data_IF_657176656957
#
_entry.id   IF_657176656957
#
_cell.length_a   1.000
_cell.length_b   1.000
_cell.length_c   1.000
_cell.angle_alpha   90.00
_cell.angle_beta   90.00
_cell.angle_gamma   90.00
#
_symmetry.space_group_name_H-M   'P 1'
#
loop_
_entity.id
_entity.type
_entity.pdbx_description
1 polymer ?
#
# COMPACT_ATOMS: atom_id res chain seq x y z
N UNK A 1 3.67 28.75 -2.04
CA UNK A 1 2.74 27.44 -2.06
C UNK A 1 3.07 26.60 -1.10
N UNK A 2 2.27 25.20 -0.62
CA UNK A 2 2.30 23.95 0.16
C UNK A 2 3.38 23.03 -0.62
N UNK A 3 4.16 22.91 0.65
CA UNK A 3 5.19 21.76 0.09
C UNK A 3 4.38 20.35 -0.84
N UNK A 4 2.99 19.90 -0.76
CA UNK A 4 2.42 19.25 -1.49
C UNK A 4 2.18 19.90 -2.75
N UNK A 5 1.91 21.25 -3.11
CA UNK A 5 1.90 21.99 -3.80
C UNK A 5 3.12 21.37 -5.03
N UNK A 6 4.30 22.20 -4.62
CA UNK A 6 5.29 21.66 -5.16
C UNK A 6 5.72 20.38 -5.44
N UNK A 7 5.40 19.24 -4.72
CA UNK A 7 5.48 18.16 -4.78
C UNK A 7 4.34 17.90 -6.31
N UNK A 8 3.56 17.76 -5.93
CA UNK A 8 2.77 17.74 -7.29
C UNK A 8 2.99 18.66 -8.83
N UNK A 9 3.62 20.06 -8.81
CA UNK A 9 4.08 20.69 -9.67
C UNK A 9 5.16 19.80 -10.48
N UNK A 10 5.96 19.02 -9.48
CA UNK A 10 7.27 18.26 -9.86
C UNK A 10 7.09 17.12 -10.47
N UNK A 11 5.77 16.30 -9.57
CA UNK A 11 5.40 14.90 -10.35
C UNK A 11 4.67 15.24 -12.20
N UNK A 12 4.13 16.20 -12.41
CA UNK A 12 3.24 16.31 -13.02
C UNK A 12 3.79 17.24 -14.44
N UNK A 13 4.93 17.67 -13.68
CA UNK A 13 5.72 18.56 -14.65
C UNK A 13 5.06 20.47 -15.17
N UNK A 14 4.40 20.39 -13.84
CA UNK A 14 3.79 21.79 -14.15
C UNK A 14 4.85 22.67 -13.40
N UNK A 15 5.14 24.00 -14.36
CA UNK A 15 5.51 24.97 -13.88
C UNK A 15 5.17 25.90 -12.94
N UNK A 16 6.02 25.66 -11.92
CA UNK A 16 5.29 26.52 -10.32
C UNK A 16 5.32 28.02 -10.80
N UNK A 17 5.02 28.86 -12.46
CA UNK A 17 5.23 29.83 -12.93
C UNK A 17 3.77 30.63 -12.35
N UNK A 18 3.04 30.75 -10.57
CA UNK A 18 2.61 32.41 -10.69
C UNK A 18 3.56 32.96 -9.75
N UNK A 19 4.65 32.72 -9.62
CA UNK A 19 5.54 33.95 -8.72
C UNK A 19 7.09 33.47 -8.90
N UNK A 20 7.21 34.25 -10.15
CA UNK A 20 8.81 35.25 -9.88
C UNK A 20 9.48 35.60 -11.61
N UNK A 21 9.24 36.79 -12.08
CA UNK A 21 9.74 37.56 -13.02
C UNK A 21 11.30 37.45 -12.70
N UNK A 22 11.80 36.49 -13.53
CA UNK A 22 13.42 36.49 -13.51
C UNK A 22 14.54 35.28 -14.55
N UNK A 23 14.36 36.08 -15.73
CA UNK A 23 15.61 35.34 -16.40
C UNK A 23 15.05 34.41 -17.60
N UNK A 24 15.04 34.36 -18.58
CA UNK A 24 15.45 33.52 -19.79
C UNK A 24 16.48 32.73 -20.06
N UNK A 25 16.53 31.78 -20.98
CA UNK A 25 16.73 31.37 -21.86
C UNK A 25 16.14 30.69 -23.18
N UNK A 26 15.33 31.30 -23.84
CA UNK A 26 14.93 31.00 -25.49
C UNK A 26 16.62 30.63 -25.98
N UNK A 27 16.32 29.66 -27.15
CA UNK A 27 16.86 29.79 -28.41
C UNK A 27 15.50 30.01 -29.15
N UNK A 28 16.26 31.24 -30.24
CA UNK A 28 14.81 31.69 -31.39
C UNK A 28 15.33 30.31 -32.40
N UNK A 29 13.69 29.76 -32.71
CA UNK A 29 13.48 29.43 -34.22
C UNK A 29 12.26 30.31 -35.05
N UNK A 30 12.47 30.72 -36.49
CA UNK A 30 11.83 31.82 -36.52
C UNK A 30 10.85 30.82 -37.71
N UNK A 31 9.51 31.58 -37.51
CA UNK A 31 8.80 31.09 -39.17
C UNK A 31 7.35 30.63 -38.82
N UNK A 32 6.21 31.30 -38.34
CA UNK A 32 4.51 30.77 -38.65
C UNK A 32 4.74 29.03 -39.86
N UNK A 33 3.54 29.17 -39.36
CA UNK A 33 2.08 28.99 -40.09
C UNK A 33 1.10 28.24 -39.52
N UNK A 34 0.24 28.52 -38.98
CA UNK A 34 -1.18 28.47 -38.77
C UNK A 34 -1.42 27.10 -37.54
N UNK A 35 -2.24 27.02 -36.24
CA UNK A 35 -2.88 26.32 -35.46
C UNK A 35 -4.15 26.93 -34.83
N UNK A 36 -5.11 26.41 -35.10
CA UNK A 36 -6.47 26.59 -34.92
C UNK A 36 -6.93 26.51 -33.30
N UNK A 37 -7.70 28.05 -32.80
CA UNK A 37 -8.45 27.42 -31.60
C UNK A 37 -9.76 26.33 -31.39
N UNK A 38 -9.16 25.55 -31.07
CA UNK A 38 -9.88 24.40 -30.55
C UNK A 38 -9.58 23.26 -29.96
N UNK A 39 -9.09 23.24 -28.45
CA UNK A 39 -9.45 22.04 -27.49
C UNK A 39 -9.11 22.58 -26.09
N UNK A 40 -10.26 22.45 -25.14
CA UNK A 40 -10.60 23.01 -24.12
C UNK A 40 -10.11 21.98 -23.05
N UNK A 41 -9.47 20.81 -23.34
CA UNK A 41 -9.05 19.41 -22.82
C UNK A 41 -7.75 19.24 -22.43
N UNK A 42 -6.94 19.81 -23.44
CA UNK A 42 -5.37 19.75 -23.45
C UNK A 42 -4.47 19.78 -22.15
N UNK A 43 -4.40 20.29 -21.41
CA UNK A 43 -3.94 20.68 -20.04
C UNK A 43 -3.71 19.09 -18.67
N UNK A 44 -4.74 18.32 -18.48
CA UNK A 44 -4.68 17.54 -18.26
C UNK A 44 -3.94 16.20 -18.60
N UNK A 45 -4.31 16.13 -19.56
CA UNK A 45 -4.09 14.80 -20.84
C UNK A 45 -1.96 14.67 -20.57
N UNK A 46 -1.67 16.04 -21.16
CA UNK A 46 -0.32 16.21 -21.03
C UNK A 46 0.64 16.37 -19.42
N UNK A 47 0.08 16.49 -18.69
CA UNK A 47 0.28 16.24 -17.09
C UNK A 47 0.60 14.69 -17.14
N UNK A 48 -0.85 13.93 -17.07
CA UNK A 48 -0.71 12.76 -16.62
C UNK A 48 0.28 11.92 -17.58
N UNK A 49 0.27 12.15 -19.21
CA UNK A 49 1.21 12.19 -19.77
C UNK A 49 2.84 11.92 -19.14
N UNK A 50 3.20 12.96 -18.87
CA UNK A 50 4.24 13.92 -18.55
C UNK A 50 4.68 12.62 -16.97
N UNK A 51 3.88 12.32 -16.02
CA UNK A 51 3.82 11.54 -15.02
C UNK A 51 3.80 10.00 -15.40
N UNK A 52 3.53 9.09 -16.20
CA UNK A 52 3.60 8.44 -16.41
C UNK A 52 4.80 8.19 -17.29
N UNK A 53 5.42 8.88 -18.11
CA UNK A 53 6.56 8.94 -18.63
C UNK A 53 8.35 9.31 -17.80
N UNK A 54 7.91 10.12 -16.91
CA UNK A 54 9.38 10.69 -16.31
C UNK A 54 8.96 10.67 -14.94
N UNK A 55 8.45 10.13 -14.18
CA UNK A 55 7.99 10.53 -12.64
C UNK A 55 7.66 8.93 -11.65
N UNK A 56 6.93 8.76 -12.69
CA UNK A 56 6.24 7.26 -12.23
C UNK A 56 7.13 6.23 -11.64
N UNK A 57 8.03 6.18 -12.55
CA UNK A 57 9.38 4.81 -12.25
C UNK A 57 9.96 5.53 -10.59
N UNK A 58 10.37 6.72 -11.04
CA UNK A 58 11.14 7.26 -10.14
C UNK A 58 10.68 7.44 -8.87
N UNK A 59 9.27 7.59 -8.66
CA UNK A 59 8.66 7.73 -7.26
C UNK A 59 8.01 6.13 -6.69
N UNK A 60 7.73 4.99 -7.51
CA UNK A 60 8.02 3.87 -7.21
C UNK A 60 9.33 3.99 -6.98
N UNK A 61 10.49 3.79 -7.33
CA UNK A 61 11.44 3.39 -6.52
C UNK A 61 12.28 4.24 -5.21
N UNK A 62 11.41 5.67 -5.55
CA UNK A 62 11.96 6.01 -4.00
C UNK A 62 10.90 5.82 -2.86
N UNK A 63 9.53 5.31 -3.17
CA UNK A 63 9.00 4.83 -2.21
C UNK A 63 9.16 3.66 -1.79
N UNK A 64 9.49 2.49 -2.82
CA UNK A 64 10.31 1.12 -2.38
C UNK A 64 11.85 1.28 -1.53
N UNK A 65 11.75 2.20 -1.49
CA UNK A 65 13.73 2.79 -0.79
C UNK A 65 12.93 3.34 0.54
N UNK A 66 12.00 4.17 0.79
CA UNK A 66 11.36 4.88 1.88
C UNK A 66 10.80 3.41 3.04
N UNK A 67 10.52 2.86 2.38
CA UNK A 67 9.50 2.25 3.06
C UNK A 67 11.00 0.44 3.63
N UNK A 68 12.08 0.47 3.06
CA UNK A 68 13.46 -0.44 2.71
C UNK A 68 14.30 -0.03 3.73
N UNK A 69 14.01 -0.81 4.99
CA UNK A 69 15.26 -0.14 6.37
C UNK A 69 16.25 -0.45 5.87
N UNK A 70 16.69 -0.86 5.21
CA UNK A 70 18.34 -1.22 4.45
C UNK A 70 19.01 -0.43 3.33
N UNK A 71 18.42 0.55 3.03
CA UNK A 71 18.25 1.73 1.62
C UNK A 71 18.44 3.02 2.05
N UNK A 72 17.67 3.04 3.17
CA UNK A 72 17.39 4.71 3.20
C UNK A 72 17.79 5.00 4.73
N UNK A 73 18.85 6.16 3.96
CA UNK A 73 19.34 6.56 5.12
C UNK A 73 18.78 7.46 6.10
N UNK A 74 18.16 7.42 6.98
CA UNK A 74 16.88 8.26 7.41
C UNK A 74 17.22 9.64 8.08
N UNK A 75 16.36 10.44 7.57
CA UNK A 75 17.29 12.04 7.87
C UNK A 75 17.28 11.82 8.94
N UNK A 76 18.18 12.71 9.54
CA UNK A 76 18.28 13.23 10.78
C UNK A 76 17.03 13.33 11.84
N UNK A 77 16.08 13.14 11.79
CA UNK A 77 15.10 13.23 12.58
C UNK A 77 14.89 12.20 13.65
N UNK A 78 14.24 12.75 14.48
CA UNK A 78 14.13 11.73 15.85
C UNK A 78 13.52 10.46 15.64
N UNK A 79 14.20 9.49 16.16
CA UNK A 79 13.69 7.92 15.94
C UNK A 79 12.06 7.68 16.10
N UNK A 80 11.20 8.28 16.94
CA UNK A 80 9.92 8.63 16.33
C UNK A 80 8.87 8.81 15.36
N UNK A 81 9.93 9.77 14.78
CA UNK A 81 9.30 10.30 13.51
C UNK A 81 9.72 9.71 12.48
N UNK A 82 10.79 8.85 12.47
CA UNK A 82 11.15 8.24 11.33
C UNK A 82 10.03 7.10 10.93
N UNK A 83 9.60 6.40 11.67
CA UNK A 83 8.52 5.12 11.85
C UNK A 83 7.39 5.69 11.04
N UNK A 84 6.62 6.98 11.24
CA UNK A 84 5.45 7.36 10.98
C UNK A 84 5.44 8.02 9.47
N UNK A 85 6.60 8.57 8.61
CA UNK A 85 7.01 9.82 7.75
C UNK A 85 6.83 8.73 6.55
N UNK A 86 7.02 7.83 6.01
CA UNK A 86 6.63 7.07 5.13
C UNK A 86 5.00 6.56 5.11
N UNK A 87 4.59 6.49 5.72
CA UNK A 87 2.80 6.16 5.65
C UNK A 87 2.47 7.84 4.92
N UNK A 88 3.34 8.47 6.07
CA UNK A 88 2.32 10.45 6.20
C UNK A 88 2.30 10.77 4.98
N UNK A 89 3.76 10.97 4.17
CA UNK A 89 3.48 10.71 2.54
C UNK A 89 3.06 9.98 2.10
N UNK A 90 2.48 8.63 1.75
CA UNK A 90 1.73 7.88 0.95
C UNK A 90 0.46 8.50 1.02
N UNK A 91 0.12 8.48 2.50
CA UNK A 91 -1.50 9.47 2.67
C UNK A 91 -1.44 10.62 1.66
N UNK A 92 -0.54 11.49 1.50
CA UNK A 92 -0.42 13.04 1.03
C UNK A 92 -0.44 12.45 -0.36
N UNK A 93 0.09 11.50 -0.92
CA UNK A 93 0.28 11.28 -2.50
C UNK A 93 -0.80 11.03 -2.97
N UNK A 94 -1.90 10.02 -1.89
CA UNK A 94 -2.90 9.38 -2.34
C UNK A 94 -4.02 10.30 -2.70
N UNK A 95 -4.09 12.35 -2.22
CA UNK A 95 -4.86 12.70 -2.58
C UNK A 95 -5.30 13.08 -3.97
N UNK A 96 -4.24 12.25 -4.97
CA UNK A 96 -4.40 12.34 -6.48
C UNK A 96 -4.56 11.04 -7.01
N UNK A 97 -6.06 10.64 -7.56
CA UNK A 97 -5.94 9.39 -7.85
C UNK A 97 -5.46 8.93 -8.92
N UNK A 98 -4.83 10.01 -9.65
CA UNK A 98 -3.59 9.32 -10.93
C UNK A 98 -2.49 8.72 -10.27
N UNK A 99 -1.82 9.36 -9.11
CA UNK A 99 -0.93 8.53 -8.85
C UNK A 99 -1.04 7.06 -8.09
N UNK A 100 -2.40 7.46 -7.00
CA UNK A 100 -2.64 6.10 -6.67
C UNK A 100 -3.14 5.04 -7.21
N UNK A 101 -3.73 5.33 -8.15
CA UNK A 101 -3.66 4.02 -9.39
C UNK A 101 -2.49 3.52 -9.82
N UNK A 102 -1.76 4.26 -10.06
CA UNK A 102 -0.48 4.00 -10.56
C UNK A 102 0.78 3.64 -9.50
N UNK A 103 0.54 3.57 -8.14
CA UNK A 103 1.77 3.26 -7.36
C UNK A 103 0.82 2.01 -6.66
N UNK A 104 -0.11 1.90 -6.01
CA UNK A 104 -0.03 1.40 -5.23
C UNK A 104 -0.39 -0.31 -5.30
N UNK A 105 -0.17 -1.14 -6.52
CA UNK A 105 -0.05 -1.97 -7.11
C UNK A 105 0.84 -2.86 -6.75
N UNK A 106 1.98 -1.59 -6.69
CA UNK A 106 3.58 -2.24 -7.02
C UNK A 106 3.76 -1.82 -5.76
N UNK A 107 3.43 -1.39 -4.64
CA UNK A 107 3.97 -0.48 -2.96
C UNK A 107 3.01 -1.36 -2.12
N UNK A 108 1.89 -1.78 -2.33
CA UNK A 108 0.74 -2.02 -1.26
C UNK A 108 1.48 -3.19 0.05
N UNK A 109 2.16 -4.34 -1.17
CA UNK A 109 2.46 -5.62 -0.07
C UNK A 109 3.55 -5.30 0.59
N UNK A 110 4.29 -4.33 0.28
CA UNK A 110 5.64 -3.69 1.14
C UNK A 110 5.29 -2.90 2.19
N UNK A 111 4.33 -2.10 1.97
CA UNK A 111 3.15 -0.99 3.06
C UNK A 111 2.70 -2.15 4.41
N UNK A 112 2.31 -3.16 3.91
CA UNK A 112 1.78 -4.12 4.75
C UNK A 112 2.91 -5.01 5.48
N UNK A 113 4.03 -5.18 4.59
CA UNK A 113 4.82 -5.89 5.46
C UNK A 113 6.20 -5.14 6.44
N UNK A 114 5.54 -4.08 6.06
CA UNK A 114 6.23 -2.57 6.60
C UNK A 114 5.57 -2.41 8.19
N UNK A 115 3.91 -2.73 8.01
CA UNK A 115 3.62 -2.28 9.19
C UNK A 115 3.27 -3.58 10.41
N UNK A 116 3.69 -4.70 9.68
CA UNK A 116 3.36 -6.07 10.37
C UNK A 116 5.08 -5.69 10.84
N UNK A 117 5.73 -5.73 10.35
CA UNK A 117 7.18 -5.83 11.13
C UNK A 117 7.33 -4.65 12.05
N UNK A 118 7.08 -3.62 11.81
CA UNK A 118 7.20 -2.66 13.36
C UNK A 118 6.09 -2.60 13.72
N UNK A 119 4.69 -3.50 13.90
CA UNK A 119 4.26 -3.83 14.72
C UNK A 119 4.25 -4.90 15.91
N UNK A 120 5.03 -6.03 15.30
CA UNK A 120 5.73 -6.83 15.81
C UNK A 120 7.07 -6.67 16.61
N UNK A 121 7.98 -6.05 16.10
CA UNK A 121 9.25 -5.65 16.41
C UNK A 121 8.93 -4.77 17.77
N UNK A 122 7.81 -4.33 18.20
CA UNK A 122 7.51 -3.77 19.48
C UNK A 122 6.96 -4.82 21.01
N UNK A 123 6.90 -6.26 20.05
CA UNK A 123 6.56 -6.99 21.40
C UNK A 123 7.57 -7.66 21.61
N UNK A 124 9.02 -7.94 21.18
CA UNK A 124 10.25 -8.16 21.08
C UNK A 124 11.50 -7.23 22.23
N UNK A 125 11.19 -5.73 22.75
CA UNK A 125 11.59 -5.17 23.47
C UNK A 125 11.13 -5.28 25.07
N UNK A 126 11.31 -6.78 25.91
CA UNK A 126 10.44 -6.35 27.27
C UNK A 126 11.96 -5.66 27.98
N UNK A 127 11.97 -4.84 28.35
CA UNK A 127 12.62 -3.94 29.40
C UNK A 127 11.88 -2.21 29.62
N UNK A 128 11.34 -2.00 30.70
CA UNK A 128 11.00 -0.32 30.94
C UNK A 128 10.74 0.61 29.76
N UNK A 129 10.69 0.11 28.53
CA UNK A 129 10.23 0.50 27.58
C UNK A 129 8.26 0.72 27.04
N UNK A 130 7.58 -0.24 27.74
CA UNK A 130 6.38 -0.74 27.60
C UNK A 130 5.65 0.72 27.42
N UNK A 131 5.19 1.59 28.19
CA UNK A 131 4.52 2.91 28.01
C UNK A 131 5.17 3.58 26.62
N UNK A 132 5.97 3.60 26.07
CA UNK A 132 6.83 4.42 24.84
C UNK A 132 6.14 3.50 23.94
N UNK A 133 6.84 2.27 23.84
CA UNK A 133 6.18 1.35 22.78
C UNK A 133 4.68 1.24 22.68
N UNK A 134 4.20 1.26 23.59
CA UNK A 134 2.37 1.12 23.55
C UNK A 134 2.03 2.11 22.78
N UNK A 135 2.50 3.43 23.03
CA UNK A 135 2.38 4.96 22.71
C UNK A 135 2.61 4.60 21.10
N UNK A 136 3.84 3.97 20.79
CA UNK A 136 4.15 4.63 19.62
C UNK A 136 3.55 3.75 18.77
N UNK A 137 2.64 2.12 18.92
CA UNK A 137 2.30 1.27 18.40
C UNK A 137 0.62 2.00 18.56
N UNK A 138 0.28 2.22 19.52
CA UNK A 138 -0.79 2.82 18.80
C UNK A 138 -1.16 4.71 18.19
N UNK A 139 0.11 5.14 18.32
CA UNK A 139 0.03 6.41 16.71
C UNK A 139 0.42 5.49 15.49
N UNK A 140 0.94 4.57 15.60
CA UNK A 140 1.24 3.50 14.24
C UNK A 140 -0.08 3.05 14.07
N UNK A 141 -1.04 2.30 14.68
CA UNK A 141 -2.44 1.83 14.30
C UNK A 141 -3.32 3.23 14.02
N UNK A 142 -3.28 4.18 14.10
CA UNK A 142 -3.42 5.33 13.85
C UNK A 142 -3.12 6.09 12.34
N UNK A 143 -1.96 5.79 12.30
CA UNK A 143 -1.72 6.18 11.24
C UNK A 143 -1.82 5.27 10.08
N UNK A 144 -2.17 3.84 10.06
CA UNK A 144 -2.38 2.89 9.38
C UNK A 144 -4.02 3.29 8.93
N UNK A 145 -4.72 3.07 10.16
CA UNK A 145 -6.13 3.78 9.62
C UNK A 145 -6.37 4.69 8.96
N UNK A 146 -5.41 6.10 9.01
CA UNK A 146 -5.62 6.65 8.54
C UNK A 146 -4.97 6.47 6.81
N UNK A 147 -4.11 6.02 6.92
CA UNK A 147 -3.70 5.41 5.32
C UNK A 147 -4.75 4.59 4.46
N UNK A 148 -5.28 3.71 5.17
CA UNK A 148 -6.47 2.88 4.63
C UNK A 148 -7.42 3.41 4.54
N UNK A 149 -7.93 4.21 5.48
CA UNK A 149 -8.84 5.68 4.98
C UNK A 149 -9.49 6.06 3.82
N UNK A 150 -8.13 6.30 3.79
CA UNK A 150 -7.69 7.26 1.99
C UNK A 150 -7.94 6.52 0.78
N UNK A 151 -7.74 4.97 1.33
CA UNK A 151 -8.38 3.89 -0.02
C UNK A 151 -9.80 3.48 -0.03
N UNK A 152 -10.70 3.62 -0.88
CA UNK A 152 -11.46 2.71 -1.33
C UNK A 152 -11.60 1.34 -0.66
N UNK A 153 -12.61 0.87 0.48
CA UNK A 153 -12.48 -0.40 0.86
C UNK A 153 -12.32 -1.36 -0.38
N UNK A 154 -13.10 -1.69 -1.14
CA UNK A 154 -13.08 -2.32 -2.58
C UNK A 154 -11.48 -2.35 -3.23
N UNK A 155 -10.64 -1.48 -2.86
CA UNK A 155 -9.52 -1.51 -3.85
C UNK A 155 -8.77 -2.50 -2.77
N UNK A 156 -9.15 -1.91 -1.22
CA UNK A 156 -8.04 -2.68 -0.49
C UNK A 156 -8.48 -3.86 -0.35
N UNK A 157 -9.35 -4.46 -0.22
CA UNK A 157 -9.97 -6.18 -0.30
C UNK A 157 -9.75 -6.46 -1.48
N UNK A 158 -9.90 -5.81 -2.40
CA UNK A 158 -9.88 -6.50 -4.31
C UNK A 158 -8.09 -7.34 -4.10
N UNK A 159 -7.55 -6.12 -3.81
CA UNK A 159 -5.93 -6.05 -3.54
C UNK A 159 -5.32 -7.61 -3.28
N UNK A 160 -6.28 -7.61 -1.67
CA UNK A 160 -5.77 -9.33 -0.76
C UNK A 160 -6.24 -10.04 -1.60
N UNK A 161 -7.30 -9.93 -2.13
CA UNK A 161 -7.88 -11.27 -2.83
C UNK A 161 -6.60 -11.46 -4.15
N UNK A 162 -6.63 -10.41 -5.12
CA UNK A 162 -5.66 -10.72 -5.88
C UNK A 162 -4.36 -11.50 -5.26
N UNK A 163 -3.99 -10.56 -4.59
CA UNK A 163 -2.49 -11.20 -3.50
C UNK A 163 -2.84 -12.50 -3.86
N UNK A 164 -3.76 -13.10 -2.61
CA UNK A 164 -3.91 -14.69 -2.32
C UNK A 164 -4.08 -15.08 -3.85
N UNK A 165 -5.18 -14.91 -4.64
CA UNK A 165 -5.17 -15.54 -5.89
C UNK A 165 -3.70 -15.64 -6.78
N UNK A 166 -2.80 -14.61 -6.54
CA UNK A 166 -1.64 -14.90 -7.22
C UNK A 166 -0.59 -15.88 -6.51
N UNK A 167 -0.70 -15.58 -5.25
CA UNK A 167 0.04 -16.71 -4.48
C UNK A 167 -0.39 -18.29 -4.97
N UNK A 168 -2.03 -18.34 -5.16
CA UNK A 168 -1.99 -19.96 -5.61
C UNK A 168 -2.03 -20.46 -6.54
N UNK A 169 -1.55 -19.56 -7.34
CA UNK A 169 -1.52 -19.88 -9.44
C UNK A 169 0.26 -20.05 -9.31
N UNK A 170 0.97 -18.98 -8.72
CA UNK A 170 2.46 -19.20 -8.08
C UNK A 170 3.10 -20.53 -7.69
N UNK A 171 2.08 -20.92 -7.01
CA UNK A 171 2.04 -22.30 -5.70
C UNK A 171 2.03 -23.66 -6.63
N UNK A 172 1.01 -23.07 -8.02
CA UNK A 172 0.76 -24.01 -8.93
C UNK A 172 1.29 -24.17 -9.95
N UNK A 173 1.96 -23.19 -10.27
CA UNK A 173 3.15 -23.29 -11.52
C UNK A 173 4.21 -23.79 -10.83
N UNK A 174 4.90 -23.32 -9.11
CA UNK A 174 5.92 -23.97 -8.67
C UNK A 174 5.85 -24.70 -7.49
N UNK A 175 6.00 -26.20 -7.57
CA UNK A 175 5.41 -26.86 -6.65
C UNK A 175 6.81 -27.27 -5.52
N UNK A 176 7.90 -26.89 -5.86
CA UNK A 176 9.14 -26.59 -4.89
C UNK A 176 8.40 -25.96 -3.71
N UNK A 177 9.09 -26.68 -2.42
CA UNK A 177 8.71 -25.97 -1.38
C UNK A 177 9.49 -24.45 -1.49
N UNK A 178 9.11 -23.29 -1.28
CA UNK A 178 9.81 -22.56 -1.11
C UNK A 178 9.80 -22.05 0.65
N UNK A 179 11.60 -22.75 1.01
CA UNK A 179 11.89 -22.44 2.22
C UNK A 179 11.58 -21.38 3.20
N UNK A 180 10.56 -21.15 4.02
CA UNK A 180 10.48 -19.93 4.41
C UNK A 180 11.96 -19.21 5.13
N UNK A 181 11.99 -17.83 4.73
CA UNK A 181 12.86 -17.22 5.60
C UNK A 181 12.30 -17.29 6.87
N UNK A 182 13.49 -17.08 7.78
CA UNK A 182 13.34 -17.64 9.17
C UNK A 182 12.64 -16.56 9.51
N UNK A 183 11.42 -15.63 9.21
CA UNK A 183 10.39 -14.89 9.88
C UNK A 183 9.11 -15.19 9.25
N UNK A 184 7.78 -15.31 9.74
CA UNK A 184 6.94 -15.35 9.38
C UNK A 184 6.51 -14.42 8.22
N UNK A 185 7.23 -13.17 7.90
CA UNK A 185 7.23 -12.53 7.12
C UNK A 185 8.19 -11.87 6.87
N UNK A 186 8.01 -11.63 5.32
CA UNK A 186 9.56 -11.34 4.39
C UNK A 186 9.99 -10.14 4.44
N UNK A 187 11.30 -9.46 4.44
CA UNK A 187 11.51 -8.04 4.70
C UNK A 187 10.87 -7.21 3.11
N UNK A 188 10.60 -5.86 3.85
CA UNK A 188 10.46 -4.95 3.08
C UNK A 188 11.26 -5.45 1.69
N UNK A 189 10.42 -4.74 0.29
CA UNK A 189 11.48 -5.42 -1.13
C UNK A 189 11.77 -6.86 -1.32
N UNK A 190 10.98 -7.79 -0.95
CA UNK A 190 11.21 -8.97 -1.27
C UNK A 190 10.52 -10.04 -2.32
N UNK A 191 10.16 -8.68 -2.99
CA UNK A 191 9.03 -8.91 -4.15
C UNK A 191 7.57 -9.94 -4.11
N UNK A 192 6.78 -10.58 -4.66
CA UNK A 192 5.59 -11.31 -4.40
C UNK A 192 5.67 -12.31 -3.38
N UNK A 193 4.40 -11.88 -2.60
CA UNK A 193 4.53 -12.73 -1.09
C UNK A 193 4.00 -14.35 -1.57
N UNK A 194 4.49 -14.95 -0.43
CA UNK A 194 3.99 -16.35 -0.21
C UNK A 194 1.92 -16.64 0.40
N UNK A 195 1.52 -17.67 -0.09
CA UNK A 195 0.54 -17.59 0.27
C UNK A 195 0.31 -17.80 1.82
N UNK A 196 1.35 -18.02 2.44
CA UNK A 196 1.09 -17.74 4.09
C UNK A 196 1.62 -16.44 4.07
N UNK A 197 2.37 -16.13 3.98
CA UNK A 197 2.71 -14.89 3.92
C UNK A 197 1.10 -13.74 3.79
N UNK A 198 0.61 -14.04 2.89
CA UNK A 198 -0.31 -13.47 2.35
C UNK A 198 -1.86 -13.71 3.48
N UNK A 199 -2.02 -14.76 3.96
CA UNK A 199 -2.90 -15.16 5.11
C UNK A 199 -2.54 -14.27 6.05
N UNK A 200 -0.83 -13.77 6.76
CA UNK A 200 -1.04 -13.68 7.45
C UNK A 200 -0.82 -12.27 7.85
N UNK A 201 -0.47 -11.53 6.98
CA UNK A 201 -0.87 -9.56 6.46
C UNK A 201 -2.73 -9.72 6.45
N UNK A 202 -3.17 -10.55 5.81
CA UNK A 202 -4.33 -10.20 5.87
C UNK A 202 -5.29 -10.31 7.19
N UNK A 203 -4.45 -11.45 7.51
CA UNK A 203 -4.95 -11.30 9.55
C UNK A 203 -4.79 -10.24 10.02
N UNK A 204 -3.36 -9.91 9.94
CA UNK A 204 -3.51 -8.81 10.58
C UNK A 204 -4.01 -7.53 10.00
N UNK A 205 -4.13 -7.08 8.90
CA UNK A 205 -5.35 -5.61 8.27
C UNK A 205 -6.00 -6.17 9.30
N UNK A 206 -6.81 -7.15 9.47
CA UNK A 206 -8.32 -7.26 10.28
C UNK A 206 -8.14 -6.90 11.44
N UNK A 207 -6.94 -7.11 12.48
CA UNK A 207 -6.73 -6.57 13.07
C UNK A 207 -6.64 -5.02 13.88
N UNK A 208 -5.89 -4.67 12.53
CA UNK A 208 -5.54 -3.07 13.00
C UNK A 208 -6.36 -2.20 12.10
N UNK A 209 -7.44 -2.47 11.39
CA UNK A 209 -8.12 -1.71 10.40
C UNK A 209 -9.06 -1.68 11.95
N UNK A 210 -10.07 -0.54 12.06
CA UNK A 210 -10.88 -0.42 13.10
C UNK A 210 -12.02 -0.23 12.08
N UNK A 211 -12.98 -1.35 12.40
CA UNK A 211 -14.33 -2.16 11.81
C UNK A 211 -15.49 -1.25 11.73
N UNK A 212 -15.17 -0.11 12.69
CA UNK A 212 -16.20 1.09 13.06
C UNK A 212 -16.80 2.22 12.24
N UNK A 213 -15.48 2.61 11.04
CA UNK A 213 -15.52 3.36 10.16
C UNK A 213 -15.45 3.14 8.65
N UNK A 214 -15.79 1.44 8.86
CA UNK A 214 -16.28 0.64 7.32
C UNK A 214 -17.02 0.20 7.31
N UNK A 215 -18.79 0.24 6.54
CA UNK A 215 -19.04 -0.59 6.46
C UNK A 215 -19.21 -1.88 5.44
N UNK A 216 -18.18 -2.66 5.98
CA UNK A 216 -17.59 -3.99 5.41
C UNK A 216 -18.62 -5.18 5.34
N UNK A 217 -19.84 -4.31 5.36
CA UNK A 217 -21.15 -5.24 5.15
C UNK A 217 -21.03 -6.05 3.52
N UNK A 218 -20.53 -5.55 2.88
CA UNK A 218 -20.43 -5.98 1.37
C UNK A 218 -18.64 -6.86 1.17
N UNK A 219 -17.58 -6.17 1.43
CA UNK A 219 -16.51 -5.99 0.43
C UNK A 219 -15.73 -7.32 1.49
N UNK A 220 -16.06 -7.75 2.61
CA UNK A 220 -15.82 -8.83 3.46
C UNK A 220 -16.14 -10.35 2.90
N UNK A 221 -17.06 -10.02 2.98
CA UNK A 221 -17.82 -11.40 2.40
C UNK A 221 -17.64 -11.98 0.89
N UNK A 222 -17.40 -10.93 0.36
CA UNK A 222 -16.47 -10.75 -1.20
C UNK A 222 -15.30 -11.48 -1.39
N UNK A 223 -14.47 -10.78 -0.36
CA UNK A 223 -13.37 -11.31 -0.34
C UNK A 223 -13.18 -12.79 0.27
N UNK A 224 -14.00 -13.47 1.38
CA UNK A 224 -14.32 -14.75 1.81
C UNK A 224 -14.51 -15.66 0.60
N UNK A 225 -15.48 -14.83 -0.38
CA UNK A 225 -15.95 -16.18 -1.59
C UNK A 225 -14.74 -16.01 -2.67
N UNK A 226 -14.09 -15.13 -2.71
CA UNK A 226 -12.95 -15.04 -3.67
C UNK A 226 -12.07 -15.99 -3.39
N UNK A 227 -11.28 -16.11 -1.66
CA UNK A 227 -10.81 -16.80 -1.09
C UNK A 227 -10.68 -18.03 -1.14
N UNK A 228 -12.26 -18.30 -1.07
CA UNK A 228 -12.80 -19.91 -1.06
C UNK A 228 -12.80 -20.39 -2.39
N UNK A 229 -12.73 -19.39 -3.42
CA UNK A 229 -12.91 -20.23 -4.80
C UNK A 229 -12.09 -20.17 -5.16
N UNK A 230 -10.37 -19.33 -4.73
CA UNK A 230 -9.29 -19.80 -4.92
C UNK A 230 -8.75 -20.92 -4.60
N UNK A 231 -8.98 -21.22 -3.21
CA UNK A 231 -8.99 -22.62 -2.31
C UNK A 231 -9.73 -23.71 -3.09
N UNK A 232 -10.59 -23.73 -3.82
CA UNK A 232 -11.19 -24.96 -4.31
C UNK A 232 -11.05 -25.29 -5.54
N UNK A 233 -10.13 -24.00 -6.25
CA UNK A 233 -9.47 -24.28 -7.52
C UNK A 233 -8.37 -25.10 -7.81
N UNK A 234 -7.20 -24.37 -6.54
CA UNK A 234 -6.13 -24.72 -6.13
C UNK A 234 -5.74 -25.62 -5.11
N UNK A 235 -6.54 -26.02 -4.81
CA UNK A 235 -6.51 -27.09 -2.84
C UNK A 235 -5.76 -28.41 -3.42
N UNK A 236 -5.77 -29.06 -4.63
CA UNK A 236 -4.28 -29.60 -4.72
C UNK A 236 -3.08 -29.37 -5.30
N UNK A 237 -2.97 -28.25 -5.20
CA UNK A 237 -1.33 -28.18 -5.48
C UNK A 237 -0.70 -27.28 -4.12
N UNK A 238 -1.69 -27.06 -2.80
CA UNK A 238 -1.25 -26.70 -1.73
C UNK A 238 -0.55 -27.60 -0.53
N UNK A 239 0.31 -27.04 -0.22
CA UNK A 239 0.87 -28.07 0.97
C UNK A 239 -0.08 -27.78 2.39
N UNK A 240 0.11 -28.78 3.42
CA UNK A 240 -1.04 -28.47 4.39
C UNK A 240 -0.44 -27.42 5.55
N UNK A 241 0.44 -26.79 5.86
CA UNK A 241 0.85 -25.36 6.21
C UNK A 241 -0.21 -24.13 5.93
N UNK A 242 -0.03 -23.89 3.87
CA UNK A 242 -0.65 -23.37 3.27
C UNK A 242 -1.95 -23.43 3.78
N UNK A 243 -2.40 -24.65 3.21
CA UNK A 243 -3.91 -24.83 3.39
C UNK A 243 -4.11 -24.60 4.87
N UNK A 244 -3.68 -24.82 5.83
CA UNK A 244 -3.64 -24.40 7.68
C UNK A 244 -4.22 -23.14 7.31
N UNK A 245 -3.10 -22.06 6.79
CA UNK A 245 -3.13 -20.81 7.61
C UNK A 245 -4.51 -19.88 6.32
N UNK A 246 -4.87 -20.27 5.29
CA UNK A 246 -5.96 -20.22 4.33
C UNK A 246 -6.87 -20.54 5.27
N UNK A 247 -7.45 -21.62 5.32
CA UNK A 247 -8.17 -22.13 5.89
C UNK A 247 -8.29 -21.08 7.46
N UNK A 248 -7.36 -20.77 8.06
CA UNK A 248 -7.50 -19.73 9.57
C UNK A 248 -7.57 -18.84 8.81
N UNK A 249 -6.94 -17.68 7.65
CA UNK A 249 -7.89 -16.73 7.04
C UNK A 249 -9.36 -16.65 6.80
N UNK A 250 -10.22 -18.02 6.31
CA UNK A 250 -11.30 -18.04 6.33
C UNK A 250 -12.23 -18.03 7.39
N UNK A 251 -11.86 -18.25 8.36
CA UNK A 251 -11.98 -18.34 9.66
C UNK A 251 -12.26 -17.00 10.35
N UNK A 252 -11.19 -15.99 10.22
CA UNK A 252 -10.80 -14.87 10.70
C UNK A 252 -12.37 -14.22 10.20
N UNK A 253 -12.51 -14.27 8.98
CA UNK A 253 -12.92 -13.28 7.79
C UNK A 253 -14.47 -13.81 8.27
N UNK A 254 -14.55 -15.22 8.54
CA UNK A 254 -16.08 -15.24 9.12
C UNK A 254 -16.57 -14.51 10.43
N UNK A 255 -15.85 -14.52 11.17
CA UNK A 255 -15.65 -14.05 12.35
C UNK A 255 -16.10 -12.89 12.81
N UNK A 256 -15.56 -11.84 11.09
CA UNK A 256 -16.01 -10.59 11.25
C UNK A 256 -17.11 -10.13 9.76
N UNK A 257 -17.65 -11.04 9.84
CA UNK A 257 -18.75 -10.55 8.61
C UNK A 257 -20.30 -11.18 9.29
N UNK A 258 -20.08 -12.01 10.83
CA UNK A 258 -21.18 -12.52 11.11
C UNK A 258 -21.54 -11.22 11.90
N UNK A 259 -22.83 -11.23 11.81
CA UNK A 259 -23.27 -9.99 13.13
C UNK A 259 -22.65 -10.71 14.32
N UNK A 260 -22.52 -9.68 14.82
CA UNK A 260 -22.16 -10.21 16.70
C UNK A 260 -23.83 -10.83 16.90
N UNK A 261 -23.46 -12.14 17.40
CA UNK A 261 -25.03 -12.35 18.15
C UNK A 261 -25.19 -11.73 19.69
N UNK A 262 -25.11 -10.40 19.27
CA UNK A 262 -25.36 -9.81 20.94
C UNK A 262 -26.78 -10.58 21.61
N UNK A 263 -26.01 -11.64 22.06
CA UNK A 263 -27.40 -12.12 23.04
C UNK A 263 -27.75 -11.03 24.00
N UNK A 264 -29.40 -11.03 23.67
CA UNK A 264 -30.34 -10.49 23.94
C UNK A 264 -30.98 -11.89 24.40
N UNK A 265 -30.70 -11.19 25.81
CA UNK A 265 -30.77 -12.94 27.24
C UNK A 265 -30.27 -12.74 28.36
#
# INVERSE_FOLDING_TARGET
MSLNRRLFAWLFGSDGSTTTSGVAASPPATTSTAAIPDSIDAPTASASTYFYTNSCALLLEALKCLFSPSTCRAPVLSSNFSVFWPYRILVSLMDKPEITTAILDDILIDVFRSLYLECSSGTLAKSQQEKQADRTHFELVKTANLLFSSLEPDYLWGYVAKSFHGACVRRSADPLPRTLQLGNVAPVGSGAPTLQEVCILSEFLLEVISMDSYMETEHLPDLLHSVAEDLREHCSCLHPPELKSALVLCSRLLSKVQPSLQSSG
#
